data_IF_233807436574
#
_entry.id   IF_233807436574
#
_cell.length_a   1.000
_cell.length_b   1.000
_cell.length_c   1.000
_cell.angle_alpha   90.00
_cell.angle_beta   90.00
_cell.angle_gamma   90.00
#
_symmetry.space_group_name_H-M   'P 1'
#
loop_
_entity.id
_entity.type
_entity.pdbx_description
1 polymer ?
#
# COMPACT_ATOMS: atom_id res chain seq x y z
N UNK A 1 3.54 32.99 22.51
CA UNK A 1 4.53 32.06 23.16
C UNK A 1 3.69 30.60 22.37
N UNK A 2 4.16 29.81 21.23
CA UNK A 2 3.70 28.21 20.94
C UNK A 2 3.82 27.66 22.47
N UNK A 3 3.48 26.29 22.62
CA UNK A 3 3.82 25.27 21.87
C UNK A 3 2.88 23.82 21.76
N UNK A 4 2.81 23.13 20.49
CA UNK A 4 1.69 21.95 19.70
C UNK A 4 1.88 20.94 21.27
N UNK A 5 1.32 20.31 21.17
CA UNK A 5 1.39 18.87 21.34
C UNK A 5 1.38 17.47 20.52
N UNK A 6 2.92 17.05 20.28
CA UNK A 6 2.99 16.33 19.48
C UNK A 6 4.08 14.74 19.69
N UNK A 7 4.08 13.99 19.36
CA UNK A 7 4.76 12.78 19.92
C UNK A 7 4.89 11.57 21.31
N UNK A 8 4.38 10.74 20.56
CA UNK A 8 4.46 9.55 21.57
C UNK A 8 4.50 8.43 20.97
N UNK A 9 5.31 8.12 19.99
CA UNK A 9 6.16 7.38 18.62
C UNK A 9 6.65 6.19 20.01
N UNK A 10 6.26 5.13 19.92
CA UNK A 10 6.65 3.65 20.33
C UNK A 10 8.29 3.74 20.04
N UNK A 11 8.60 3.34 21.12
CA UNK A 11 10.55 3.00 21.14
C UNK A 11 10.73 1.41 20.67
N UNK A 12 11.52 1.61 19.13
CA UNK A 12 11.91 0.31 18.67
C UNK A 12 12.53 -0.06 19.73
N UNK A 13 12.68 -1.44 20.22
CA UNK A 13 13.66 -2.11 20.94
C UNK A 13 15.54 -2.18 20.36
N UNK A 14 16.74 -1.74 20.56
CA UNK A 14 17.40 -1.73 19.55
C UNK A 14 18.09 -3.15 19.92
N UNK A 15 17.96 -3.78 20.66
CA UNK A 15 18.11 -5.36 20.89
C UNK A 15 17.88 -6.64 19.76
N UNK A 16 16.87 -5.85 18.56
CA UNK A 16 16.31 -6.58 17.70
C UNK A 16 17.81 -6.29 16.30
N UNK A 17 18.55 -5.53 16.33
CA UNK A 17 19.76 -5.34 15.22
C UNK A 17 20.37 -6.36 15.05
N UNK A 18 19.93 -7.15 14.40
CA UNK A 18 20.85 -8.16 13.67
C UNK A 18 21.84 -7.69 12.74
N UNK A 19 22.97 -7.71 13.15
CA UNK A 19 24.14 -7.37 12.25
C UNK A 19 24.22 -8.49 10.78
N UNK A 20 23.70 -7.64 10.00
CA UNK A 20 23.40 -8.45 8.59
C UNK A 20 25.09 -8.15 7.69
N UNK A 21 26.12 -8.67 7.91
CA UNK A 21 27.36 -8.24 7.38
C UNK A 21 27.09 -9.04 5.68
N UNK A 22 26.94 -8.16 4.62
CA UNK A 22 26.59 -8.81 3.45
C UNK A 22 28.17 -8.32 2.82
N UNK A 23 28.58 -9.59 2.76
CA UNK A 23 30.14 -9.75 2.17
C UNK A 23 29.89 -9.59 0.85
N UNK A 24 30.23 -7.89 0.04
CA UNK A 24 29.74 -7.99 -1.28
C UNK A 24 31.06 -8.57 -2.10
N UNK A 25 30.91 -9.85 -2.99
CA UNK A 25 32.08 -9.92 -3.59
C UNK A 25 32.31 -9.46 -5.29
N UNK A 26 33.09 -9.01 -5.39
CA UNK A 26 33.35 -8.37 -6.78
C UNK A 26 33.33 -9.11 -8.30
N UNK A 27 32.26 -8.67 -8.79
CA UNK A 27 32.18 -8.68 -10.40
C UNK A 27 30.82 -7.58 -10.56
N UNK A 28 30.79 -6.44 -10.89
CA UNK A 28 30.06 -5.95 -11.34
C UNK A 28 29.96 -5.72 -13.00
N UNK A 29 29.59 -6.72 -13.61
CA UNK A 29 28.93 -7.09 -15.16
C UNK A 29 27.98 -6.34 -15.26
N UNK A 30 28.37 -4.64 -15.71
CA UNK A 30 26.91 -3.71 -15.56
C UNK A 30 25.91 -4.39 -16.66
N UNK A 31 25.27 -5.29 -16.54
CA UNK A 31 24.24 -5.47 -17.33
C UNK A 31 23.21 -4.37 -17.33
N UNK A 32 23.08 -2.95 -17.72
CA UNK A 32 21.88 -2.64 -17.61
C UNK A 32 20.46 -2.85 -17.87
N UNK A 33 20.04 -3.57 -17.10
CA UNK A 33 18.78 -4.33 -16.77
C UNK A 33 17.79 -2.97 -16.86
N UNK A 34 17.03 -2.72 -17.48
CA UNK A 34 15.93 -1.36 -17.31
C UNK A 34 15.16 -1.51 -15.48
N UNK A 35 15.50 -0.39 -14.53
CA UNK A 35 15.19 -0.42 -13.68
C UNK A 35 13.79 -0.77 -13.67
N UNK A 36 12.90 -1.29 -12.61
CA UNK A 36 11.52 -1.21 -12.58
C UNK A 36 10.86 -0.60 -12.53
N UNK A 37 10.63 -0.27 -13.46
CA UNK A 37 9.18 1.37 -13.41
C UNK A 37 8.63 2.15 -12.14
N UNK A 38 8.78 3.31 -12.02
CA UNK A 38 8.29 3.96 -10.64
C UNK A 38 6.94 3.58 -10.55
N UNK A 39 6.34 3.22 -9.58
CA UNK A 39 4.77 2.92 -9.17
C UNK A 39 4.26 4.27 -9.33
N UNK A 40 2.98 4.21 -10.55
CA UNK A 40 2.21 5.48 -10.48
C UNK A 40 0.72 5.02 -9.71
N UNK A 41 0.11 5.83 -8.84
CA UNK A 41 -0.82 6.07 -8.32
C UNK A 41 -1.62 6.69 -9.41
N UNK A 42 -2.96 6.95 -8.91
CA UNK A 42 -4.36 7.52 -9.24
C UNK A 42 -4.36 7.57 -10.92
N UNK A 43 -3.89 6.58 -11.60
CA UNK A 43 -3.77 6.72 -12.91
C UNK A 43 -5.48 6.32 -13.06
N UNK A 44 -6.28 5.54 -12.70
CA UNK A 44 -7.71 5.49 -12.91
C UNK A 44 -8.38 6.90 -11.69
N UNK A 45 -8.13 7.70 -11.38
CA UNK A 45 -8.49 8.73 -10.43
C UNK A 45 -10.02 9.68 -11.54
N UNK A 46 -11.19 9.62 -10.73
CA UNK A 46 -12.35 10.31 -11.51
C UNK A 46 -12.94 9.27 -12.10
N UNK A 47 -12.17 8.28 -12.89
CA UNK A 47 -13.19 7.72 -13.62
C UNK A 47 -14.03 6.52 -12.96
N UNK A 48 -13.97 6.19 -11.86
CA UNK A 48 -14.76 5.61 -11.16
C UNK A 48 -15.90 6.39 -10.69
N UNK A 49 -17.53 6.14 -10.82
CA UNK A 49 -18.81 6.77 -10.55
C UNK A 49 -19.41 5.86 -9.48
N UNK A 50 -20.29 7.03 -8.35
CA UNK A 50 -20.87 5.95 -7.40
C UNK A 50 -22.18 6.35 -7.58
N UNK A 51 -23.19 5.48 -7.25
CA UNK A 51 -24.64 5.90 -8.02
C UNK A 51 -24.84 6.47 -6.42
N UNK A 52 -25.83 7.16 -6.81
CA UNK A 52 -26.67 8.40 -5.71
C UNK A 52 -27.37 7.46 -4.77
N UNK A 53 -27.63 6.09 -4.89
CA UNK A 53 -28.60 5.65 -4.18
C UNK A 53 -27.33 4.59 -3.47
N UNK A 54 -26.03 4.67 -3.65
CA UNK A 54 -25.21 3.36 -3.33
C UNK A 54 -25.26 2.93 -1.76
N UNK A 55 -25.83 3.17 -0.78
CA UNK A 55 -26.33 3.10 0.44
C UNK A 55 -27.50 2.12 0.38
N UNK A 56 -28.48 2.06 -0.58
CA UNK A 56 -29.79 1.33 -0.47
C UNK A 56 -29.40 -0.09 -0.69
N UNK A 57 -30.19 -0.39 0.01
CA UNK A 57 -30.18 -2.12 -0.17
C UNK A 57 -30.26 -2.95 -1.39
N UNK A 58 -29.54 -3.87 -1.52
CA UNK A 58 -29.39 -4.46 -3.16
C UNK A 58 -30.80 -5.12 -2.94
N UNK A 59 -31.25 -5.09 -4.82
CA UNK A 59 -32.26 -6.17 -4.85
C UNK A 59 -32.21 -7.24 -4.76
N UNK A 60 -33.42 -7.86 -4.85
CA UNK A 60 -33.63 -9.29 -4.08
C UNK A 60 -32.47 -10.62 -5.06
N UNK A 61 -33.18 -9.58 -6.26
CA UNK A 61 -32.25 -11.12 -7.98
C UNK A 61 -30.89 -11.04 -7.76
N UNK A 62 -30.60 -9.83 -7.25
CA UNK A 62 -28.59 -9.56 -6.40
C UNK A 62 -28.77 -10.64 -5.51
N UNK A 63 -29.08 -10.23 -4.35
CA UNK A 63 -29.05 -10.66 -3.41
C UNK A 63 -29.08 -12.31 -3.52
N UNK A 64 -29.67 -13.13 -4.05
CA UNK A 64 -30.47 -14.37 -4.78
C UNK A 64 -28.92 -15.04 -5.65
N UNK A 65 -28.17 -13.82 -6.45
CA UNK A 65 -26.88 -14.25 -7.05
C UNK A 65 -25.44 -14.80 -6.12
N UNK A 66 -25.89 -13.76 -5.16
CA UNK A 66 -24.50 -13.74 -4.33
C UNK A 66 -24.73 -14.53 -2.85
N UNK A 67 -26.15 -15.28 -2.86
CA UNK A 67 -26.41 -16.15 -1.99
C UNK A 67 -26.56 -17.79 -2.71
N UNK A 68 -26.84 -17.93 -3.92
CA UNK A 68 -27.04 -18.95 -4.60
C UNK A 68 -28.22 -19.66 -4.46
N UNK A 69 -29.30 -19.20 -4.78
CA UNK A 69 -30.76 -19.57 -4.00
C UNK A 69 -31.15 -20.17 -5.22
#
# INVERSE_FOLDING_TARGET
>A
MQNANTAGAGAVDPAQRADATIRSDSASVDRLVPGNPPVRFGVLQGQAWIADDFDAPLPDYLLDAFEGR
#
